data_IF_690158050880
#
_entry.id   IF_690158050880
#
_cell.length_a   1.000
_cell.length_b   1.000
_cell.length_c   1.000
_cell.angle_alpha   90.00
_cell.angle_beta   90.00
_cell.angle_gamma   90.00
#
_symmetry.space_group_name_H-M   'P 1'
#
loop_
_entity.id
_entity.type
_entity.pdbx_description
1 polymer ?
#
# COMPACT_ATOMS: atom_id res chain seq x y z
N UNK A 1 18.07 -28.79 -22.28
CA UNK A 1 18.08 -28.60 -21.06
C UNK A 1 17.27 -28.20 -19.81
N UNK A 2 17.07 -28.60 -19.05
CA UNK A 2 15.62 -27.99 -18.07
C UNK A 2 15.21 -26.94 -17.52
N UNK A 3 13.97 -26.45 -18.22
CA UNK A 3 13.75 -24.52 -17.97
C UNK A 3 13.24 -24.78 -16.21
N UNK A 4 13.32 -25.96 -15.75
CA UNK A 4 12.80 -26.51 -14.53
C UNK A 4 13.20 -26.70 -14.02
N UNK A 5 13.60 -26.20 -12.35
CA UNK A 5 14.59 -26.86 -11.45
C UNK A 5 14.39 -28.39 -11.53
N UNK A 6 15.57 -28.88 -11.14
CA UNK A 6 16.15 -30.74 -11.44
C UNK A 6 15.22 -31.24 -10.33
N UNK A 7 14.66 -32.68 -10.30
CA UNK A 7 13.98 -33.47 -9.46
C UNK A 7 14.62 -33.26 -7.89
N UNK A 8 16.38 -33.73 -8.00
CA UNK A 8 17.04 -33.65 -7.17
C UNK A 8 16.81 -32.10 -5.90
N UNK A 9 15.73 -31.43 -6.66
CA UNK A 9 15.25 -30.47 -5.40
C UNK A 9 14.03 -30.67 -5.17
N UNK A 10 13.69 -31.22 -4.45
CA UNK A 10 12.44 -31.75 -4.23
C UNK A 10 11.59 -31.50 -3.07
N UNK A 11 12.50 -30.68 -2.15
CA UNK A 11 11.43 -29.61 -1.05
C UNK A 11 11.22 -28.18 -1.85
N UNK A 12 10.42 -28.09 -0.93
CA UNK A 12 9.92 -26.23 -1.04
C UNK A 12 9.69 -25.82 -2.21
N UNK A 13 9.29 -24.55 -2.35
CA UNK A 13 8.51 -24.24 -3.46
C UNK A 13 9.77 -22.92 -4.13
N UNK A 14 10.28 -23.19 -5.95
CA UNK A 14 10.88 -22.30 -6.50
C UNK A 14 10.19 -21.50 -7.67
N UNK A 15 10.50 -20.02 -7.14
CA UNK A 15 9.90 -19.21 -8.52
C UNK A 15 10.84 -18.08 -9.06
N UNK A 16 10.35 -17.64 -10.06
CA UNK A 16 10.53 -16.04 -10.31
C UNK A 16 9.60 -15.09 -10.30
N UNK A 17 10.66 -14.22 -9.83
CA UNK A 17 9.85 -12.62 -9.79
C UNK A 17 10.04 -11.65 -10.56
N UNK A 18 9.13 -11.18 -11.65
CA UNK A 18 9.19 -10.64 -12.36
C UNK A 18 8.66 -9.35 -12.48
N UNK A 19 8.67 -8.18 -12.89
CA UNK A 19 8.03 -6.96 -12.78
C UNK A 19 7.49 -6.74 -14.27
N UNK A 20 6.08 -7.44 -14.13
CA UNK A 20 5.59 -7.19 -15.57
C UNK A 20 3.97 -6.32 -15.64
N UNK A 21 4.14 -5.97 -17.21
CA UNK A 21 3.47 -5.03 -17.37
C UNK A 21 1.73 -5.23 -17.77
N UNK A 22 1.02 -4.86 -17.00
CA UNK A 22 -0.59 -5.29 -16.35
C UNK A 22 -1.48 -4.54 -17.67
N UNK A 23 -1.80 -4.91 -18.76
CA UNK A 23 -2.88 -4.28 -20.05
C UNK A 23 -4.25 -4.14 -19.31
N UNK A 24 -4.33 -2.82 -18.80
CA UNK A 24 -5.96 -2.36 -18.68
C UNK A 24 -5.64 -1.01 -18.96
N UNK A 25 -6.91 -0.26 -18.81
CA UNK A 25 -7.09 1.16 -19.55
C UNK A 25 -5.92 2.27 -18.80
N UNK A 26 -5.07 2.10 -17.85
CA UNK A 26 -4.13 2.80 -17.79
C UNK A 26 -2.77 1.17 -17.20
N UNK A 27 -2.20 1.32 -18.51
CA UNK A 27 -1.12 0.08 -18.14
C UNK A 27 0.17 0.84 -17.09
N UNK A 28 0.43 -0.31 -15.75
CA UNK A 28 1.52 -0.33 -14.99
C UNK A 28 1.66 -1.61 -14.65
N UNK A 29 2.82 -1.27 -13.91
CA UNK A 29 3.90 -2.34 -13.87
C UNK A 29 4.21 -2.87 -12.70
N UNK A 30 3.29 -4.61 -12.43
CA UNK A 30 3.44 -5.37 -11.33
C UNK A 30 4.18 -6.36 -10.96
N UNK A 31 4.54 -6.90 -10.13
CA UNK A 31 5.73 -7.91 -9.26
C UNK A 31 4.66 -8.93 -9.56
N UNK A 32 4.56 -10.21 -10.49
CA UNK A 32 4.49 -10.87 -10.85
C UNK A 32 5.66 -12.19 -10.11
N UNK A 33 4.83 -12.99 -9.67
CA UNK A 33 5.48 -14.43 -9.31
C UNK A 33 5.19 -15.62 -9.59
N UNK A 34 6.08 -16.03 -10.76
CA UNK A 34 6.16 -17.19 -11.94
C UNK A 34 6.51 -18.30 -10.56
N UNK A 35 5.54 -19.28 -10.40
CA UNK A 35 5.74 -20.55 -10.03
C UNK A 35 5.98 -21.43 -10.33
N UNK A 36 7.56 -21.96 -10.41
CA UNK A 36 8.29 -22.90 -11.64
C UNK A 36 8.36 -24.61 -10.91
N UNK A 37 8.12 -24.35 -9.52
CA UNK A 37 8.37 -25.93 -8.98
C UNK A 37 7.22 -25.91 -7.40
N UNK A 38 6.44 -26.59 -7.16
CA UNK A 38 5.86 -26.55 -5.67
C UNK A 38 6.01 -27.85 -5.17
N UNK A 39 7.04 -28.16 -4.07
CA UNK A 39 7.04 -29.28 -3.94
C UNK A 39 6.71 -29.35 -2.12
N UNK A 40 6.50 -28.48 -1.44
CA UNK A 40 5.28 -28.16 -0.65
C UNK A 40 4.38 -26.79 -0.60
N UNK A 41 3.40 -27.20 -0.18
CA UNK A 41 2.17 -26.62 -0.07
C UNK A 41 2.26 -25.08 0.05
N UNK A 42 1.61 -24.50 -0.75
CA UNK A 42 1.98 -22.62 -0.53
C UNK A 42 1.34 -22.36 0.64
N UNK A 43 1.95 -21.22 1.30
CA UNK A 43 1.09 -21.11 3.08
C UNK A 43 0.29 -19.97 2.66
N UNK A 44 0.15 -19.53 1.65
CA UNK A 44 -1.05 -18.60 0.73
C UNK A 44 -2.32 -19.15 1.43
N UNK A 45 -3.14 -18.66 2.21
CA UNK A 45 -4.45 -18.53 2.08
C UNK A 45 -5.38 -18.36 0.93
N UNK A 46 -6.14 -18.75 0.57
CA UNK A 46 -7.36 -18.33 -0.29
C UNK A 46 -8.74 -17.76 -0.06
N UNK A 47 -9.01 -16.76 -0.49
CA UNK A 47 -10.32 -16.02 0.04
C UNK A 47 -11.11 -16.63 -0.81
N UNK A 48 -11.47 -16.94 -2.23
CA UNK A 48 -12.20 -17.58 -3.20
C UNK A 48 -11.40 -19.01 -4.84
N UNK A 49 -11.85 -19.63 -4.80
CA UNK A 49 -11.54 -20.50 -6.02
C UNK A 49 -10.18 -21.24 -5.01
N UNK A 50 -9.12 -21.83 -6.20
CA UNK A 50 -8.24 -23.10 -6.08
C UNK A 50 -6.77 -22.09 -6.87
N UNK A 51 -5.63 -22.71 -6.37
CA UNK A 51 -4.66 -23.06 -6.59
C UNK A 51 -4.67 -24.06 -8.03
N UNK A 52 -4.16 -23.72 -9.26
CA UNK A 52 -4.16 -24.65 -10.27
C UNK A 52 -3.63 -25.90 -9.84
N UNK A 53 -4.34 -26.74 -10.60
CA UNK A 53 -3.95 -28.17 -10.26
C UNK A 53 -2.88 -28.72 -11.56
N UNK A 54 -2.89 -30.16 -11.66
CA UNK A 54 -2.54 -30.95 -12.65
C UNK A 54 -3.16 -30.91 -13.40
N UNK A 55 -4.49 -30.81 -13.60
CA UNK A 55 -5.46 -30.87 -14.23
C UNK A 55 -5.29 -29.58 -15.50
N UNK A 56 -4.85 -28.45 -14.65
CA UNK A 56 -4.77 -27.17 -15.79
C UNK A 56 -4.15 -26.78 -16.35
N UNK A 57 -2.66 -27.87 -16.36
CA UNK A 57 -1.27 -28.14 -17.07
C UNK A 57 -1.46 -27.90 -18.24
N UNK A 58 -1.03 -27.06 -19.19
CA UNK A 58 -1.61 -26.70 -20.35
C UNK A 58 -3.17 -26.47 -21.27
N UNK A 59 -3.83 -26.82 -20.23
CA UNK A 59 -5.22 -26.52 -21.06
C UNK A 59 -5.75 -24.86 -20.85
N UNK A 60 -5.16 -24.00 -19.92
CA UNK A 60 -5.14 -22.59 -19.92
C UNK A 60 -4.00 -22.25 -19.11
N UNK A 61 -3.88 -20.69 -19.46
CA UNK A 61 -2.68 -19.75 -18.76
C UNK A 61 -3.56 -19.58 -17.57
N UNK A 62 -3.18 -19.90 -16.42
CA UNK A 62 -3.95 -19.86 -14.80
C UNK A 62 -2.96 -18.51 -14.08
N UNK A 63 -3.42 -17.68 -13.36
CA UNK A 63 -3.51 -16.69 -12.56
C UNK A 63 -4.17 -16.88 -11.28
N UNK A 64 -3.24 -16.89 -10.19
CA UNK A 64 -4.08 -16.94 -8.59
C UNK A 64 -3.63 -14.97 -8.24
N UNK A 65 -4.64 -14.74 -8.17
CA UNK A 65 -4.83 -12.78 -7.75
C UNK A 65 -5.20 -12.37 -6.39
N UNK A 66 -4.33 -11.72 -5.91
CA UNK A 66 -4.56 -10.47 -4.54
C UNK A 66 -6.01 -10.15 -4.70
N UNK A 67 -6.81 -9.55 -3.73
CA UNK A 67 -7.88 -9.02 -3.24
C UNK A 67 -7.93 -7.56 -4.50
N UNK A 68 -6.72 -7.09 -4.78
CA UNK A 68 -6.60 -5.72 -5.03
C UNK A 68 -6.52 -5.81 -6.79
N UNK A 69 -6.22 -6.59 -7.34
CA UNK A 69 -6.33 -7.22 -8.04
C UNK A 69 -7.56 -7.32 -9.13
N UNK A 70 -8.85 -7.67 -8.19
CA UNK A 70 -10.20 -7.98 -8.52
C UNK A 70 -10.77 -7.55 -9.45
N UNK A 71 -10.26 -5.78 -9.27
CA UNK A 71 -11.04 -4.95 -9.88
C UNK A 71 -10.32 -4.60 -11.08
N UNK A 72 -9.19 -5.44 -11.75
CA UNK A 72 -8.63 -5.30 -12.92
C UNK A 72 -8.59 -6.61 -13.83
N UNK A 73 -9.77 -7.32 -13.21
CA UNK A 73 -10.19 -8.38 -13.95
C UNK A 73 -11.32 -8.16 -15.23
N UNK A 74 -11.08 -9.01 -15.95
CA UNK A 74 -12.39 -8.60 -16.93
C UNK A 74 -13.29 -10.29 -17.30
N UNK A 75 -14.38 -9.79 -16.69
CA UNK A 75 -15.47 -11.37 -17.06
C UNK A 75 -15.92 -11.57 -18.57
N UNK A 76 -15.41 -12.78 -18.73
CA UNK A 76 -15.67 -13.07 -20.06
C UNK A 76 -16.54 -14.85 -20.15
N UNK A 77 -17.26 -15.27 -20.71
CA UNK A 77 -17.20 -16.57 -20.69
C UNK A 77 -17.52 -17.60 -19.75
N UNK A 78 -18.25 -16.88 -18.64
CA UNK A 78 -18.06 -17.36 -17.26
C UNK A 78 -16.69 -17.19 -16.31
N UNK A 79 -15.91 -16.87 -16.82
CA UNK A 79 -14.61 -16.51 -15.83
C UNK A 79 -14.46 -15.52 -15.89
N UNK A 80 -13.56 -15.34 -14.89
CA UNK A 80 -12.32 -13.66 -15.13
C UNK A 80 -11.50 -14.28 -15.74
N UNK A 81 -10.74 -12.74 -15.86
CA UNK A 81 -9.43 -13.22 -16.91
C UNK A 81 -8.79 -11.64 -16.56
N UNK A 82 -7.60 -11.65 -16.66
CA UNK A 82 -6.20 -10.84 -16.14
C UNK A 82 -5.31 -11.23 -17.49
N UNK A 83 -4.77 -9.74 -18.15
CA UNK A 83 -4.07 -9.69 -19.30
C UNK A 83 -2.74 -9.33 -18.24
N UNK A 84 -1.53 -9.90 -18.86
CA UNK A 84 -0.17 -9.93 -18.03
C UNK A 84 0.66 -9.77 -19.70
N UNK A 85 1.04 -8.62 -19.35
CA UNK A 85 1.88 -8.14 -21.07
C UNK A 85 1.38 -9.15 -22.23
N UNK A 86 0.48 -8.27 -22.86
CA UNK A 86 -0.41 -8.88 -23.84
C UNK A 86 -0.98 -10.58 -23.73
N UNK A 87 -0.73 -11.24 -22.96
CA UNK A 87 -1.05 -12.58 -22.34
C UNK A 87 -2.40 -12.30 -21.59
N UNK A 88 -3.38 -13.42 -21.88
CA UNK A 88 -4.61 -13.80 -21.75
C UNK A 88 -4.48 -14.70 -20.38
N UNK A 89 -4.62 -14.34 -19.42
CA UNK A 89 -4.08 -15.46 -18.30
C UNK A 89 -6.31 -16.01 -16.85
N UNK A 90 -6.74 -16.92 -17.55
CA UNK A 90 -7.79 -17.39 -15.91
C UNK A 90 -7.50 -17.34 -14.89
N UNK A 91 -8.06 -16.17 -14.25
CA UNK A 91 -8.29 -16.22 -12.47
C UNK A 91 -8.72 -17.56 -12.04
N UNK A 92 -8.11 -18.42 -11.62
CA UNK A 92 -8.53 -19.30 -10.98
C UNK A 92 -8.72 -19.50 -9.23
N UNK A 93 -8.28 -18.95 -8.52
CA UNK A 93 -8.18 -18.07 -7.09
C UNK A 93 -7.90 -16.71 -7.13
N UNK A 94 -8.28 -16.23 -5.81
CA UNK A 94 -8.23 -15.03 -5.17
C UNK A 94 -7.73 -15.15 -3.73
N UNK A 95 -6.54 -14.35 -3.40
CA UNK A 95 -5.89 -14.89 -1.81
C UNK A 95 -6.24 -14.30 -0.78
N UNK A 96 -6.66 -14.68 0.34
CA UNK A 96 -7.08 -13.58 1.66
C UNK A 96 -5.86 -12.55 1.68
N UNK A 97 -6.33 -11.54 1.84
CA UNK A 97 -5.27 -10.48 2.04
C UNK A 97 -4.27 -10.47 3.03
N UNK A 98 -3.49 -10.09 2.99
CA UNK A 98 -2.28 -10.29 4.43
C UNK A 98 -2.45 -8.77 5.09
N UNK A 99 -2.52 -7.48 4.28
CA UNK A 99 -2.39 -6.40 5.22
C UNK A 99 -3.83 -5.25 5.02
N UNK A 100 -4.37 -5.59 3.41
CA UNK A 100 -5.74 -4.52 2.80
C UNK A 100 -6.13 -5.34 1.52
N UNK A 101 -6.96 -5.28 1.92
CA UNK A 101 -8.14 -5.61 0.75
C UNK A 101 -7.99 -4.96 -0.80
N UNK A 102 -7.65 -3.47 -0.28
CA UNK A 102 -7.61 -2.78 -1.77
C UNK A 102 -6.27 -3.00 -2.42
N UNK A 103 -5.58 -3.03 -1.55
CA UNK A 103 -4.06 -3.16 -2.46
C UNK A 103 -3.02 -3.99 -2.39
N UNK A 104 -3.67 -5.19 -2.01
CA UNK A 104 -3.23 -6.71 -2.62
C UNK A 104 -2.78 -6.72 -4.56
N UNK A 105 -2.16 -6.23 -4.78
CA UNK A 105 -1.40 -6.45 -6.12
C UNK A 105 -0.81 -7.77 -5.98
N UNK A 106 -0.38 -8.76 -5.21
CA UNK A 106 -0.36 -9.98 -5.39
C UNK A 106 -0.31 -10.82 -7.04
N UNK A 107 0.17 -11.63 -7.55
CA UNK A 107 0.08 -12.18 -8.60
C UNK A 107 1.00 -13.60 -8.76
N UNK A 108 0.23 -14.48 -8.94
CA UNK A 108 0.92 -15.80 -8.78
C UNK A 108 0.79 -16.44 -10.30
N UNK A 109 1.57 -16.76 -10.97
CA UNK A 109 1.41 -17.95 -12.27
C UNK A 109 1.94 -19.04 -12.49
N UNK A 110 1.81 -20.27 -13.02
CA UNK A 110 2.16 -21.29 -12.83
C UNK A 110 2.67 -21.57 -14.12
N UNK A 111 4.19 -22.10 -14.16
CA UNK A 111 5.09 -22.25 -15.04
C UNK A 111 4.84 -23.65 -16.40
N UNK A 112 3.49 -24.24 -15.62
CA UNK A 112 3.25 -25.42 -16.41
C UNK A 112 1.66 -25.29 -17.04
N UNK A 113 1.55 -23.83 -16.88
CA UNK A 113 -0.03 -23.50 -17.33
C UNK A 113 0.45 -22.66 -18.19
N UNK A 114 1.57 -22.26 -18.76
CA UNK A 114 2.33 -21.43 -19.55
C UNK A 114 1.94 -22.04 -20.76
N UNK A 115 2.30 -20.72 -22.03
CA UNK A 115 2.04 -21.55 -23.36
C UNK A 115 4.23 -21.12 -23.28
N UNK A 116 4.29 -21.70 -24.49
CA UNK A 116 5.99 -21.76 -25.05
C UNK A 116 6.20 -20.24 -25.45
N UNK A 117 5.32 -19.62 -26.02
CA UNK A 117 5.65 -18.53 -26.45
C UNK A 117 5.90 -17.59 -24.89
N UNK A 118 5.20 -18.03 -24.05
CA UNK A 118 4.61 -17.49 -22.63
C UNK A 118 6.18 -16.77 -21.92
N UNK A 119 6.41 -18.52 -22.17
CA UNK A 119 7.74 -19.47 -21.20
C UNK A 119 8.50 -18.38 -21.78
N UNK A 120 9.04 -18.01 -23.49
CA UNK A 120 10.14 -17.45 -24.00
C UNK A 120 10.31 -15.58 -23.91
N UNK A 121 8.91 -15.12 -23.70
CA UNK A 121 8.73 -14.11 -23.15
C UNK A 121 9.16 -13.76 -21.88
N UNK A 122 9.00 -14.31 -20.63
CA UNK A 122 8.98 -13.84 -19.61
C UNK A 122 10.71 -14.56 -19.37
N UNK A 123 11.30 -15.22 -20.13
CA UNK A 123 13.05 -15.59 -19.68
C UNK A 123 14.20 -14.53 -20.52
N UNK A 124 13.18 -13.76 -21.96
CA UNK A 124 14.18 -13.19 -22.84
C UNK A 124 14.90 -12.15 -22.22
N UNK A 125 14.66 -11.88 -21.11
CA UNK A 125 15.53 -10.35 -20.49
C UNK A 125 15.92 -10.43 -19.24
N UNK A 126 17.04 -9.80 -19.45
CA UNK A 126 19.19 -10.17 -18.75
C UNK A 126 18.85 -10.23 -17.31
N UNK A 127 18.05 -10.22 -16.45
CA UNK A 127 17.81 -10.02 -15.23
C UNK A 127 16.67 -11.07 -14.23
N UNK A 128 16.95 -12.11 -13.72
CA UNK A 128 15.97 -12.94 -13.34
C UNK A 128 16.20 -12.85 -11.81
N UNK A 129 15.32 -12.86 -11.05
CA UNK A 129 15.69 -13.21 -9.71
C UNK A 129 14.44 -14.37 -9.16
N UNK A 130 15.39 -15.16 -8.75
CA UNK A 130 15.14 -16.62 -8.43
C UNK A 130 14.56 -16.58 -6.90
N UNK A 131 13.83 -17.06 -6.55
CA UNK A 131 13.25 -16.99 -4.94
C UNK A 131 12.89 -18.69 -4.94
N UNK A 132 14.15 -19.08 -3.45
CA UNK A 132 13.59 -20.65 -3.26
C UNK A 132 13.06 -20.21 -1.79
N UNK A 133 11.81 -21.01 -1.14
CA UNK A 133 11.11 -21.03 -0.43
C UNK A 133 10.89 -22.43 0.32
N UNK A 134 11.18 -22.87 1.67
CA UNK A 134 10.94 -24.20 2.45
C UNK A 134 10.90 -23.73 3.54
N UNK A 135 10.02 -24.82 4.01
CA UNK A 135 10.11 -24.75 5.67
C UNK A 135 10.69 -25.79 6.18
N UNK A 136 11.87 -26.68 5.51
CA UNK A 136 12.63 -27.29 5.85
C UNK A 136 14.22 -26.75 5.55
N UNK A 137 14.90 -27.13 6.70
CA UNK A 137 16.41 -26.05 6.42
C UNK A 137 16.90 -26.37 5.36
N UNK A 138 17.42 -24.77 4.75
CA UNK A 138 17.87 -25.06 3.46
C UNK A 138 19.51 -25.68 3.48
N UNK A 139 19.48 -26.73 3.35
CA UNK A 139 21.01 -27.38 3.54
C UNK A 139 22.14 -27.05 2.24
N UNK A 140 23.54 -26.90 2.59
CA UNK A 140 24.34 -26.50 1.54
C UNK A 140 24.25 -27.11 0.00
N UNK A 141 23.70 -28.42 0.23
CA UNK A 141 23.66 -29.19 -1.10
C UNK A 141 22.31 -28.74 -1.79
N UNK A 142 21.24 -28.16 -1.52
CA UNK A 142 20.39 -27.69 -1.98
C UNK A 142 20.61 -26.22 -2.75
N UNK A 143 21.18 -25.48 -2.11
CA UNK A 143 21.86 -24.09 -2.16
C UNK A 143 22.78 -24.39 -3.20
N UNK A 144 23.14 -24.91 -2.94
CA UNK A 144 24.76 -25.48 -4.43
C UNK A 144 23.93 -26.18 -5.90
N UNK A 145 22.92 -26.80 -5.59
CA UNK A 145 22.37 -26.90 -6.69
C UNK A 145 21.38 -26.31 -7.54
N UNK A 146 20.43 -25.60 -6.02
CA UNK A 146 20.01 -24.15 -6.88
C UNK A 146 20.82 -23.16 -7.73
N UNK A 147 22.32 -22.76 -7.05
CA UNK A 147 23.12 -22.42 -7.97
C UNK A 147 23.78 -22.75 -8.81
N UNK A 148 23.95 -24.33 -9.29
CA UNK A 148 24.29 -24.68 -10.32
C UNK A 148 23.25 -24.69 -11.54
N UNK A 149 21.95 -24.81 -11.09
CA UNK A 149 20.48 -24.76 -11.69
C UNK A 149 20.65 -23.28 -12.64
N UNK A 150 20.39 -22.04 -11.40
CA UNK A 150 20.73 -20.98 -12.37
C UNK A 150 22.00 -20.48 -13.23
N UNK A 151 23.25 -21.15 -12.83
CA UNK A 151 24.36 -20.80 -13.68
C UNK A 151 23.81 -21.38 -15.12
N UNK A 152 22.97 -22.97 -15.27
CA UNK A 152 22.66 -23.03 -16.36
C UNK A 152 21.89 -21.97 -17.27
N UNK A 153 21.14 -20.77 -16.63
CA UNK A 153 20.57 -19.85 -17.63
C UNK A 153 21.20 -18.50 -17.82
N UNK A 154 22.47 -18.81 -17.27
CA UNK A 154 23.23 -17.16 -17.47
C UNK A 154 24.39 -17.03 -18.62
N UNK A 155 24.29 -16.61 -19.47
CA UNK A 155 25.45 -16.33 -20.02
C UNK A 155 26.70 -16.28 -19.28
N UNK A 156 26.79 -15.59 -18.04
CA UNK A 156 28.20 -15.27 -17.37
C UNK A 156 27.73 -16.11 -15.64
N UNK A 157 27.88 -17.26 -15.35
CA UNK A 157 28.14 -18.40 -14.42
C UNK A 157 28.50 -17.59 -13.21
N UNK A 158 29.43 -16.33 -13.68
CA UNK A 158 30.06 -15.63 -12.56
C UNK A 158 29.12 -14.91 -11.91
N UNK A 159 28.28 -14.52 -12.66
CA UNK A 159 27.86 -13.24 -11.78
C UNK A 159 26.35 -13.52 -11.41
N UNK A 160 25.93 -14.85 -11.05
CA UNK A 160 25.17 -15.30 -10.58
C UNK A 160 25.33 -15.14 -8.29
N UNK A 161 24.57 -14.44 -8.33
CA UNK A 161 24.93 -13.60 -7.10
C UNK A 161 23.79 -14.61 -5.66
N UNK A 162 24.19 -15.29 -4.87
CA UNK A 162 22.81 -15.81 -3.77
C UNK A 162 23.15 -14.97 -2.86
N UNK A 163 22.23 -14.36 -2.21
CA UNK A 163 21.83 -13.71 -1.21
C UNK A 163 20.82 -14.72 -0.12
N UNK A 164 21.24 -15.45 0.79
CA UNK A 164 20.21 -15.75 1.93
C UNK A 164 19.56 -14.96 2.68
N UNK A 165 18.69 -15.25 2.25
CA UNK A 165 18.03 -13.58 3.39
C UNK A 165 17.31 -15.05 4.30
N UNK A 166 17.62 -15.06 5.36
CA UNK A 166 17.42 -15.83 6.87
C UNK A 166 16.15 -14.85 7.58
N UNK A 167 15.04 -15.80 7.21
CA UNK A 167 13.87 -15.25 7.85
C UNK A 167 14.00 -15.29 9.60
N UNK A 168 14.35 -15.01 10.33
CA UNK A 168 14.25 -15.22 11.69
C UNK A 168 13.15 -14.21 12.26
N UNK A 169 11.74 -14.64 11.91
CA UNK A 169 10.79 -13.44 12.80
C UNK A 169 9.57 -14.59 12.81
N UNK A 170 9.12 -13.83 14.14
CA UNK A 170 7.73 -15.13 14.60
C UNK A 170 7.16 -14.76 13.92
N UNK A 171 6.35 -15.94 13.47
CA UNK A 171 4.60 -15.99 13.24
C UNK A 171 4.05 -15.37 13.75
N UNK A 172 3.95 -13.99 13.46
CA UNK A 172 2.28 -13.49 14.43
C UNK A 172 1.55 -13.50 12.82
N UNK A 173 0.62 -14.24 13.09
CA UNK A 173 -0.51 -14.71 12.57
C UNK A 173 -0.42 -14.98 11.25
N UNK A 174 0.50 -15.94 10.94
CA UNK A 174 0.78 -17.14 9.83
C UNK A 174 0.76 -16.10 8.74
N UNK A 175 1.18 -14.31 8.69
CA UNK A 175 2.13 -13.90 7.32
C UNK A 175 3.42 -13.65 7.63
N UNK A 176 4.17 -13.78 6.03
CA UNK A 176 5.09 -13.49 6.20
C UNK A 176 5.86 -11.92 5.70
N UNK A 177 6.24 -11.74 6.91
CA UNK A 177 6.90 -10.33 7.21
C UNK A 177 8.18 -9.72 5.60
N UNK A 178 8.48 -10.38 5.37
CA UNK A 178 9.07 -10.06 3.65
C UNK A 178 7.97 -9.78 2.45
N UNK A 179 7.17 -10.71 2.87
CA UNK A 179 5.93 -10.34 1.30
C UNK A 179 5.44 -9.11 1.94
N UNK A 180 5.17 -8.82 3.20
CA UNK A 180 4.15 -7.62 3.86
C UNK A 180 5.20 -6.10 3.34
N UNK A 181 6.79 -6.33 3.33
CA UNK A 181 8.10 -5.29 3.47
C UNK A 181 7.80 -5.12 2.03
N UNK A 182 7.64 -6.29 0.99
CA UNK A 182 7.77 -5.90 -0.63
C UNK A 182 6.81 -5.61 -1.26
N UNK A 183 5.29 -5.94 -0.30
CA UNK A 183 4.03 -5.23 -0.89
C UNK A 183 3.98 -3.75 -0.28
N UNK A 184 4.69 -3.48 1.22
CA UNK A 184 5.26 -2.14 1.78
C UNK A 184 6.06 -1.51 1.27
N UNK A 185 7.03 -1.72 -0.15
CA UNK A 185 7.70 -0.73 -0.83
C UNK A 185 7.07 -0.80 -1.71
N UNK A 186 5.89 -0.45 -3.15
CA UNK A 186 5.40 0.06 -3.59
C UNK A 186 3.86 1.06 -2.75
N UNK A 187 3.43 0.86 -1.65
CA UNK A 187 3.00 1.08 -0.47
C UNK A 187 3.79 2.04 -0.14
N UNK A 188 5.14 2.17 -0.09
CA UNK A 188 6.18 3.33 0.81
C UNK A 188 5.93 4.27 -0.24
N UNK A 189 5.95 4.72 -1.29
CA UNK A 189 5.25 5.48 -2.36
C UNK A 189 4.66 6.23 -2.15
N UNK A 190 3.38 5.27 -2.03
CA UNK A 190 1.85 6.26 -1.94
C UNK A 190 1.82 6.72 -0.63
N UNK A 191 2.19 6.25 0.67
CA UNK A 191 2.40 6.56 2.17
C UNK A 191 3.47 7.74 2.01
N UNK A 192 4.44 7.40 1.43
CA UNK A 192 5.39 8.99 1.72
C UNK A 192 4.87 9.97 1.14
N UNK A 193 3.93 9.52 -0.46
CA UNK A 193 3.51 11.14 -0.70
C UNK A 193 2.13 11.16 0.25
N UNK A 194 1.50 10.25 0.49
CA UNK A 194 0.50 11.16 1.86
C UNK A 194 0.80 11.67 2.79
N UNK A 195 2.10 11.12 3.26
CA UNK A 195 2.71 11.74 4.67
C UNK A 195 3.11 13.27 4.20
N UNK A 196 3.52 13.35 2.52
CA UNK A 196 4.31 14.77 2.44
C UNK A 196 2.93 15.55 2.27
N UNK A 197 1.69 15.44 1.58
CA UNK A 197 0.80 15.90 1.28
C UNK A 197 0.42 16.81 3.14
N UNK A 198 0.36 14.88 4.27
CA UNK A 198 -0.09 15.72 5.25
C UNK A 198 0.82 16.77 6.12
N UNK A 199 2.54 17.14 5.79
CA UNK A 199 3.09 18.18 6.30
C UNK A 199 2.79 19.73 5.95
N UNK A 200 2.02 19.14 4.63
CA UNK A 200 1.61 20.36 3.80
C UNK A 200 0.33 21.27 4.58
N UNK A 201 -0.12 19.62 5.45
CA UNK A 201 -1.67 20.55 5.53
C UNK A 201 -1.22 20.98 6.86
N UNK A 202 -0.25 20.29 7.90
CA UNK A 202 0.22 21.11 9.18
C UNK A 202 0.60 22.55 9.20
N UNK A 203 1.31 22.96 8.03
CA UNK A 203 1.88 23.95 7.78
C UNK A 203 0.76 25.03 7.02
N UNK A 204 -0.28 24.63 6.85
CA UNK A 204 -1.94 25.72 6.37
C UNK A 204 -2.21 25.87 8.13
N UNK A 205 -2.34 24.54 8.56
CA UNK A 205 -2.88 24.94 9.86
C UNK A 205 -2.01 25.72 11.08
N UNK A 206 -0.74 25.70 11.33
CA UNK A 206 0.19 26.64 11.38
C UNK A 206 -0.46 27.95 10.95
N UNK A 207 -0.10 28.65 9.59
CA UNK A 207 -0.33 29.92 8.99
C UNK A 207 -2.11 30.55 9.48
N UNK A 208 -3.01 29.21 9.10
CA UNK A 208 -4.45 29.57 9.50
C UNK A 208 -4.24 29.96 10.81
N UNK A 209 -4.09 29.61 12.13
CA UNK A 209 -4.14 30.15 13.92
C UNK A 209 -3.16 30.75 14.32
N UNK A 210 -2.39 31.31 13.09
CA UNK A 210 -1.46 32.79 13.47
C UNK A 210 -2.72 33.90 12.84
N UNK A 211 -2.71 33.84 11.44
CA UNK A 211 -3.60 34.63 10.54
C UNK A 211 -5.06 34.77 11.67
N UNK A 212 -5.68 33.49 12.15
CA UNK A 212 -6.88 33.66 13.29
C UNK A 212 -6.65 34.63 14.05
N UNK A 213 -5.55 34.59 15.02
CA UNK A 213 -5.18 34.96 16.25
C UNK A 213 -4.63 36.22 15.60
N UNK A 214 -3.99 36.99 14.76
CA UNK A 214 -4.14 38.36 14.04
C UNK A 214 -5.25 38.99 14.52
N UNK A 215 -5.79 38.50 13.25
CA UNK A 215 -7.57 39.05 13.27
C UNK A 215 -8.00 39.36 14.36
N UNK A 216 -8.30 38.09 15.33
CA UNK A 216 -8.77 38.23 16.81
C UNK A 216 -8.38 38.63 17.67
N UNK A 217 -7.04 39.34 17.55
CA UNK A 217 -6.06 39.31 18.34
C UNK A 217 -7.09 40.98 19.54
N UNK A 218 -7.65 42.04 19.00
CA UNK A 218 -8.30 43.42 19.63
C UNK A 218 -9.51 42.29 20.29
N UNK A 219 -9.94 41.44 19.83
CA UNK A 219 -11.04 41.15 20.64
C UNK A 219 -10.30 39.67 21.91
N UNK A 220 -9.78 39.22 21.67
CA UNK A 220 -9.03 38.66 22.99
C UNK A 220 -8.09 39.99 23.74
N UNK A 221 -7.72 41.22 23.27
CA UNK A 221 -7.49 42.14 24.20
C UNK A 221 -8.39 43.04 25.33
N UNK A 222 -9.80 42.89 24.34
CA UNK A 222 -11.17 43.37 24.96
C UNK A 222 -11.05 42.45 25.91
N UNK A 223 -11.26 40.98 25.92
CA UNK A 223 -11.78 40.09 26.84
C UNK A 223 -10.85 40.31 28.35
N UNK A 224 -9.41 40.23 27.45
CA UNK A 224 -8.83 41.02 29.19
C UNK A 224 -8.76 42.03 29.45
N UNK A 225 -9.18 42.79 29.15
CA UNK A 225 -8.91 44.06 29.85
C UNK A 225 -10.97 44.19 30.88
N UNK A 226 -11.97 43.10 29.84
CA UNK A 226 -12.95 42.57 31.35
C UNK A 226 -12.66 41.32 32.10
N UNK A 227 -11.63 41.17 32.19
CA UNK A 227 -11.44 40.61 33.10
C UNK A 227 -11.19 38.61 32.85
N UNK A 228 -11.27 38.31 31.62
CA UNK A 228 -10.85 37.09 31.16
C UNK A 228 -9.29 36.34 31.80
N UNK A 229 -9.38 35.46 32.27
CA UNK A 229 -7.95 35.01 32.61
C UNK A 229 -7.64 34.04 31.30
N UNK A 230 -6.13 34.02 31.09
CA UNK A 230 -5.54 33.52 29.57
C UNK A 230 -6.21 31.86 29.14
N UNK A 231 -6.17 30.66 29.85
CA UNK A 231 -6.92 29.47 30.42
C UNK A 231 -8.35 29.78 29.05
N UNK A 232 -9.14 31.03 29.90
CA UNK A 232 -10.18 31.10 28.98
C UNK A 232 -10.35 31.13 27.71
N UNK A 233 -9.58 32.18 27.11
CA UNK A 233 -9.21 32.87 26.14
C UNK A 233 -8.99 31.28 25.53
N UNK A 234 -7.87 30.67 25.82
CA UNK A 234 -6.81 29.90 25.14
C UNK A 234 -8.25 28.25 24.29
N UNK A 235 -9.20 28.11 25.75
CA UNK A 235 -10.23 27.13 25.27
C UNK A 235 -11.73 27.87 24.19
N UNK A 236 -12.05 29.01 24.27
CA UNK A 236 -12.91 29.85 23.49
C UNK A 236 -11.78 29.63 22.31
N UNK A 237 -10.71 30.14 22.00
CA UNK A 237 -9.77 29.69 20.68
C UNK A 237 -10.12 28.32 19.98
N UNK A 238 -9.31 27.32 21.31
CA UNK A 238 -9.61 25.66 20.91
C UNK A 238 -11.00 25.29 20.63
N UNK A 239 -11.74 25.80 20.56
CA UNK A 239 -13.32 25.48 20.51
C UNK A 239 -13.49 25.96 18.89
N UNK A 240 -13.42 26.84 18.88
CA UNK A 240 -13.45 27.94 17.59
C UNK A 240 -12.66 27.27 16.40
N UNK A 241 -11.58 26.75 16.59
CA UNK A 241 -10.68 26.40 15.46
C UNK A 241 -11.13 24.84 15.40
N UNK A 242 -11.80 24.22 16.14
CA UNK A 242 -12.56 22.94 16.37
C UNK A 242 -13.83 22.98 15.63
N UNK A 243 -14.65 23.61 15.60
CA UNK A 243 -15.75 24.16 15.00
C UNK A 243 -15.45 24.91 13.35
N UNK A 244 -14.19 25.51 13.36
CA UNK A 244 -13.84 25.12 11.98
C UNK A 244 -13.43 24.14 11.00
N UNK A 245 -12.87 23.09 12.14
CA UNK A 245 -12.00 22.18 11.94
C UNK A 245 -13.64 20.84 10.90
N UNK A 246 -14.73 21.32 12.02
CA UNK A 246 -15.94 20.41 11.46
C UNK A 246 -16.50 21.00 10.49
N UNK A 247 -16.87 22.13 10.30
CA UNK A 247 -17.60 22.71 9.16
C UNK A 247 -16.65 21.97 8.13
N UNK A 248 -14.84 22.64 7.94
CA UNK A 248 -14.01 22.07 6.93
C UNK A 248 -14.28 20.59 6.29
N UNK A 249 -14.26 19.65 7.48
CA UNK A 249 -14.21 18.14 7.47
C UNK A 249 -15.61 17.86 6.48
N UNK A 250 -16.83 18.63 6.99
CA UNK A 250 -18.37 18.14 6.26
C UNK A 250 -18.22 18.38 4.87
N UNK A 251 -17.77 19.44 4.48
CA UNK A 251 -17.14 20.28 3.03
C UNK A 251 -16.49 19.23 2.26
N UNK A 252 -15.30 18.76 2.82
CA UNK A 252 -14.28 17.44 2.49
C UNK A 252 -15.28 16.20 2.20
N UNK A 253 -16.01 15.98 3.28
CA UNK A 253 -16.73 14.93 2.93
C UNK A 253 -17.95 14.35 1.80
N UNK A 254 -18.82 15.97 1.60
CA UNK A 254 -19.21 15.96 0.47
C UNK A 254 -18.63 16.26 -0.89
N UNK A 255 -17.59 16.67 -1.16
CA UNK A 255 -16.83 16.87 -2.15
C UNK A 255 -16.76 15.33 -2.60
N UNK A 256 -16.01 14.43 -1.45
CA UNK A 256 -15.41 13.60 -2.21
C UNK A 256 -16.25 12.29 -1.84
N UNK A 257 -18.08 12.51 -1.37
CA UNK A 257 -18.97 12.04 -1.79
C UNK A 257 -19.35 11.77 -3.29
N UNK A 258 -19.28 12.98 -3.75
CA UNK A 258 -19.66 13.46 -5.19
C UNK A 258 -18.27 12.94 -5.83
N UNK A 259 -17.40 13.03 -5.59
CA UNK A 259 -16.33 12.33 -6.79
C UNK A 259 -16.56 10.61 -6.80
N UNK A 260 -16.91 9.97 -5.33
CA UNK A 260 -17.23 8.37 -5.60
C UNK A 260 -18.68 8.25 -6.39
N UNK A 261 -19.79 9.17 -6.15
CA UNK A 261 -20.85 8.90 -6.78
C UNK A 261 -20.89 8.69 -8.30
N UNK A 262 -20.44 9.90 -8.73
CA UNK A 262 -19.54 10.15 -10.18
C UNK A 262 -18.98 8.75 -10.36
N UNK A 263 -18.36 8.09 -9.67
CA UNK A 263 -17.70 6.62 -10.39
C UNK A 263 -18.06 4.95 -9.71
N UNK A 264 -19.79 5.64 -9.96
CA UNK A 264 -20.31 4.50 -9.25
C UNK A 264 -19.58 3.50 -8.35
N UNK A 265 -19.14 4.12 -6.90
CA UNK A 265 -18.11 3.15 -6.23
C UNK A 265 -18.18 3.44 -5.14
N UNK A 266 -19.71 3.55 -4.77
CA UNK A 266 -20.28 3.60 -3.24
C UNK A 266 -19.60 2.54 -2.00
N UNK A 267 -19.60 1.02 -2.38
CA UNK A 267 -18.90 0.95 -1.36
C UNK A 267 -17.42 1.00 -0.87
N UNK A 268 -17.09 1.47 -1.47
CA UNK A 268 -15.07 1.68 -1.66
C UNK A 268 -15.40 3.70 -0.50
N UNK A 269 -16.40 4.55 -1.19
CA UNK A 269 -16.63 5.33 0.18
C UNK A 269 -16.93 5.32 1.14
N UNK A 270 -18.15 4.33 1.44
CA UNK A 270 -18.13 4.39 2.60
C UNK A 270 -17.21 3.34 3.68
N UNK A 271 -16.55 2.46 3.23
CA UNK A 271 -15.04 2.02 3.58
C UNK A 271 -14.04 3.35 3.72
N UNK A 272 -13.73 3.75 2.60
CA UNK A 272 -13.17 5.16 2.54
C UNK A 272 -13.56 6.12 3.98
N UNK A 273 -14.13 6.42 4.77
CA UNK A 273 -14.48 7.13 5.53
C UNK A 273 -15.06 6.46 6.74
N UNK A 274 -14.67 5.35 7.15
CA UNK A 274 -14.96 4.80 8.72
C UNK A 274 -13.17 4.50 8.47
N UNK A 275 -12.39 4.07 7.83
CA UNK A 275 -11.09 3.50 8.06
C UNK A 275 -10.02 5.00 8.04
N UNK A 276 -9.97 6.02 7.16
CA UNK A 276 -8.97 7.02 7.33
C UNK A 276 -9.77 8.50 7.72
N UNK A 277 -10.89 8.71 7.33
CA UNK A 277 -11.39 10.43 7.52
C UNK A 277 -11.26 10.48 9.38
N UNK A 278 -12.05 9.12 10.17
CA UNK A 278 -11.74 9.26 11.45
C UNK A 278 -10.50 9.32 12.12
N UNK A 279 -9.83 8.61 11.51
CA UNK A 279 -8.14 8.97 12.03
C UNK A 279 -7.42 9.89 11.91
N UNK A 280 -8.10 10.29 10.91
CA UNK A 280 -7.20 12.19 10.51
C UNK A 280 -7.83 13.31 11.23
N UNK A 281 -9.06 12.51 11.50
CA UNK A 281 -10.10 14.15 12.23
C UNK A 281 -9.45 14.19 13.33
N UNK A 282 -8.88 12.83 13.89
CA UNK A 282 -9.00 13.15 15.14
C UNK A 282 -7.24 13.78 15.56
N UNK A 283 -6.40 13.51 14.39
CA UNK A 283 -4.84 13.50 14.02
C UNK A 283 -4.64 15.30 14.15
N UNK A 284 -5.75 15.60 13.24
CA UNK A 284 -6.00 17.41 12.84
C UNK A 284 -6.76 17.99 14.38
N UNK A 285 -7.30 17.43 14.67
CA UNK A 285 -8.15 18.30 15.99
C UNK A 285 -6.88 18.45 17.25
N UNK A 286 -6.06 17.30 17.52
CA UNK A 286 -4.63 17.18 18.32
C UNK A 286 -4.24 18.68 18.04
N UNK A 287 -3.74 18.33 16.56
CA UNK A 287 -3.04 19.40 15.79
C UNK A 287 -3.58 20.90 15.81
N UNK A 288 -4.55 21.27 15.94
CA UNK A 288 -5.51 22.33 16.59
C UNK A 288 -5.27 22.76 17.59
N UNK A 289 -5.31 21.85 18.70
CA UNK A 289 -5.66 22.00 20.31
C UNK A 289 -4.06 22.58 20.59
N UNK A 290 -2.95 21.54 20.37
CA UNK A 290 -1.28 22.31 20.10
C UNK A 290 -1.20 23.56 19.80
N UNK A 291 -1.73 24.38 18.47
CA UNK A 291 -1.48 25.55 17.60
C UNK A 291 -2.23 26.51 18.25
N UNK A 292 -3.55 25.80 18.87
CA UNK A 292 -4.20 27.67 19.58
C UNK A 292 -2.93 28.10 20.92
N UNK A 293 -2.13 27.26 21.05
CA UNK A 293 -1.10 27.91 21.82
C UNK A 293 -0.10 29.36 21.21
N UNK A 294 -0.56 29.60 19.45
CA UNK A 294 -0.33 30.46 19.04
C UNK A 294 -0.75 31.54 18.89
N UNK A 295 -2.68 32.03 18.82
CA UNK A 295 -2.93 32.99 19.09
C UNK A 295 -2.82 33.60 20.70
N UNK A 296 -2.74 32.89 21.82
CA UNK A 296 -2.72 32.58 23.16
C UNK A 296 -1.26 33.76 23.25
N UNK A 297 -0.08 33.32 22.95
CA UNK A 297 1.49 33.82 22.72
C UNK A 297 1.21 35.29 21.88
N UNK A 298 0.59 35.23 21.23
CA UNK A 298 0.18 36.90 20.28
C UNK A 298 -0.40 37.76 21.29
N UNK A 299 -1.90 37.04 22.19
CA UNK A 299 -1.85 37.68 23.07
C UNK A 299 -1.33 38.01 23.99
N UNK A 300 -0.65 37.08 24.46
CA UNK A 300 0.17 37.25 26.40
C UNK A 300 1.56 38.77 25.76
N UNK A 301 1.87 38.58 25.04
CA UNK A 301 2.85 39.52 24.42
C UNK A 301 2.88 41.21 24.48
N UNK A 302 1.35 41.66 23.90
CA UNK A 302 1.32 42.24 23.89
C UNK A 302 0.38 43.13 25.52
N UNK A 303 0.72 44.12 26.20
CA UNK A 303 -0.14 44.88 26.54
C UNK A 303 -1.12 45.55 26.40
N UNK A 304 -2.23 45.12 26.95
CA UNK A 304 -4.14 45.64 26.29
C UNK A 304 -3.92 47.34 26.17
N UNK A 305 -3.40 47.66 27.54
CA UNK A 305 -3.58 49.68 27.53
C UNK A 305 -2.38 50.35 26.40
N UNK A 306 -1.64 49.55 25.90
CA UNK A 306 -0.61 50.18 24.95
C UNK A 306 -1.31 49.83 23.79
N UNK A 307 -2.03 48.94 22.85
CA UNK A 307 -2.41 48.00 22.02
C UNK A 307 -4.03 48.75 21.23
N UNK A 308 -4.25 49.27 22.53
CA UNK A 308 -5.90 49.58 22.53
C UNK A 308 -5.93 51.13 21.84
N UNK A 309 -4.70 51.84 22.56
CA UNK A 309 -4.87 53.33 22.24
C UNK A 309 -4.00 53.45 20.96
N UNK A 310 -3.44 52.89 20.65
CA UNK A 310 -2.77 52.91 19.01
C UNK A 310 -3.78 52.95 18.08
N UNK A 311 -5.05 52.86 18.38
CA UNK A 311 -6.55 52.79 16.94
C UNK A 311 -7.02 54.07 17.11
N UNK A 312 -7.00 55.12 18.03
CA UNK A 312 -6.93 56.66 17.82
C UNK A 312 -5.68 57.34 17.03
#
# INVERSE_FOLDING_TARGET
MGKIPPESINTGIVSIRKDLIMDIDVAFETPVQIILKASEPLKEKLREGRFPSHEDNKKSMCAVIGTGMEKHTISKSGGKYLNISGFEFLVTGILMPVVSEKYDFRVYIYWDCLSDECKDYFISNNFITCQYRSESPVTDEIKNRLLEWMRGFSKEPSEVEYYKRIQYGAVHNGIDETLVATLTSNYKIFVSIGRFIQLFEVVYCIVFSYLWGMRHLYENMIKRVCGFNSIRIFWDTVLMLLVYLLIAGAAAMLISGISYVLKADFITFVNSIKEYFIKDFIIISLIFILLAVVPLVLTERRKPGIFLKSTE
#
